data_IF_340177800482
#
_entry.id   IF_340177800482
#
_cell.length_a   1.000
_cell.length_b   1.000
_cell.length_c   1.000
_cell.angle_alpha   90.00
_cell.angle_beta   90.00
_cell.angle_gamma   90.00
#
_symmetry.space_group_name_H-M   'P 1'
#
loop_
_entity.id
_entity.type
_entity.pdbx_description
1 polymer ?
#
# COMPACT_ATOMS: atom_id res chain seq x y z
N UNK A 1 -58.16 8.19 -17.11
CA UNK A 1 -56.87 7.17 -17.25
C UNK A 1 -55.97 7.05 -16.35
N UNK A 2 -56.47 5.47 -16.08
CA UNK A 2 -55.43 5.30 -15.01
C UNK A 2 -53.66 5.07 -15.25
N UNK A 3 -53.16 5.76 -14.36
CA UNK A 3 -51.74 5.52 -14.49
C UNK A 3 -51.43 4.07 -14.23
N UNK A 4 -50.39 3.56 -15.02
CA UNK A 4 -49.70 2.24 -15.18
C UNK A 4 -48.34 2.13 -14.16
N UNK A 5 -48.61 1.51 -13.22
CA UNK A 5 -47.31 1.60 -12.34
C UNK A 5 -45.85 1.01 -13.47
N UNK A 6 -44.88 2.04 -13.18
CA UNK A 6 -43.82 1.37 -13.83
C UNK A 6 -42.43 0.70 -13.04
N UNK A 7 -42.68 -0.17 -13.82
CA UNK A 7 -41.55 -1.73 -13.20
C UNK A 7 -40.25 -0.90 -13.15
N UNK A 8 -39.02 -1.45 -12.27
CA UNK A 8 -37.96 -1.16 -11.74
C UNK A 8 -36.74 -1.35 -12.53
N UNK A 9 -36.10 -0.58 -13.34
CA UNK A 9 -35.16 -0.90 -13.98
C UNK A 9 -33.92 -1.69 -13.29
N UNK A 10 -32.78 -2.50 -13.96
CA UNK A 10 -31.99 -2.95 -13.43
C UNK A 10 -30.70 -2.67 -12.29
N UNK A 11 -31.02 -1.75 -11.55
CA UNK A 11 -29.50 -1.38 -11.04
C UNK A 11 -30.54 -1.68 -9.11
N UNK A 12 -31.61 -2.16 -8.88
CA UNK A 12 -31.86 -2.90 -7.17
C UNK A 12 -31.14 -4.21 -7.20
N UNK A 13 -30.85 -4.65 -7.60
CA UNK A 13 -30.45 -5.67 -7.25
C UNK A 13 -28.48 -5.83 -7.24
N UNK A 14 -27.98 -5.83 -6.08
CA UNK A 14 -27.30 -6.21 -4.96
C UNK A 14 -26.47 -5.09 -4.07
N UNK A 15 -27.40 -5.84 -2.65
CA UNK A 15 -27.12 -5.40 -1.51
C UNK A 15 -27.44 -5.94 -0.50
N UNK A 16 -26.64 -7.25 -0.85
CA UNK A 16 -26.65 -8.48 0.75
C UNK A 16 -25.15 -9.18 0.78
N UNK A 17 -24.18 -7.56 1.30
CA UNK A 17 -22.99 -8.92 2.16
C UNK A 17 -22.79 -7.79 3.35
N UNK A 18 -23.22 -9.01 4.85
CA UNK A 18 -22.75 -8.29 5.92
C UNK A 18 -21.05 -8.84 6.24
N UNK A 19 -20.66 -8.19 7.11
CA UNK A 19 -19.56 -8.12 8.02
C UNK A 19 -19.16 -9.94 8.54
N UNK A 20 -18.32 -9.35 8.48
CA UNK A 20 -17.18 -10.03 9.90
C UNK A 20 -15.38 -10.11 9.40
N UNK A 21 -15.01 -9.89 9.95
CA UNK A 21 -13.98 -9.45 11.26
C UNK A 21 -13.66 -8.76 11.82
N UNK A 22 -13.19 -8.06 12.74
CA UNK A 22 -13.43 -8.99 14.52
C UNK A 22 -12.25 -8.45 14.92
N UNK A 23 -11.20 -7.60 14.89
CA UNK A 23 -10.29 -7.30 16.22
C UNK A 23 -10.38 -6.31 16.72
N UNK A 24 -10.24 -6.41 18.27
CA UNK A 24 -9.81 -5.91 19.10
C UNK A 24 -9.66 -7.16 20.88
N UNK A 25 -8.81 -6.28 20.96
CA UNK A 25 -8.69 -6.64 22.66
C UNK A 25 -7.06 -6.62 23.12
N UNK A 26 -6.62 -4.98 23.31
CA UNK A 26 -6.22 -4.62 24.24
C UNK A 26 -6.74 -3.60 25.56
N UNK A 27 -6.63 -4.45 26.60
CA UNK A 27 -6.71 -3.60 27.98
C UNK A 27 -5.94 -4.53 28.87
N UNK A 28 -4.90 -3.77 29.72
CA UNK A 28 -5.06 -2.54 30.57
C UNK A 28 -5.41 -2.99 31.92
N UNK A 29 -4.32 -3.00 32.74
CA UNK A 29 -4.13 -3.01 34.27
C UNK A 29 -3.24 -2.73 35.33
N UNK A 30 -3.25 -1.46 35.77
CA UNK A 30 -2.17 -0.42 36.55
C UNK A 30 -2.38 -0.94 38.43
N UNK A 31 -1.80 -1.16 39.22
CA UNK A 31 -1.06 -0.81 40.29
C UNK A 31 -2.52 -2.01 41.35
N UNK A 32 -1.77 -1.68 42.60
CA UNK A 32 -0.82 -1.84 43.84
C UNK A 32 -0.74 -2.98 44.62
N UNK A 33 0.68 -3.02 45.59
CA UNK A 33 0.97 -3.43 46.44
C UNK A 33 2.41 -3.83 46.98
N UNK A 34 2.59 -3.27 48.63
CA UNK A 34 3.79 -2.94 49.10
C UNK A 34 4.15 -3.92 49.72
N UNK A 35 5.55 -3.69 49.82
CA UNK A 35 6.24 -4.37 51.00
C UNK A 35 5.81 -5.00 51.95
N UNK A 36 6.15 -5.68 53.07
CA UNK A 36 7.18 -6.38 53.68
C UNK A 36 6.43 -7.34 54.35
N UNK A 37 8.21 -8.15 55.03
CA UNK A 37 7.85 -9.21 55.50
C UNK A 37 9.71 -10.18 55.44
N UNK A 38 10.48 -9.92 56.46
CA UNK A 38 11.79 -10.45 56.73
C UNK A 38 10.62 -11.10 57.77
N UNK A 39 11.13 -12.54 57.64
CA UNK A 39 11.61 -13.69 58.37
C UNK A 39 12.86 -14.31 57.83
N UNK A 40 13.84 -14.95 59.18
CA UNK A 40 15.12 -16.09 59.26
C UNK A 40 14.70 -17.11 59.62
N UNK A 41 14.91 -18.21 59.20
CA UNK A 41 15.48 -19.21 59.32
C UNK A 41 16.29 -19.96 58.58
N UNK A 42 17.00 -20.35 58.95
CA UNK A 42 18.49 -21.76 59.28
C UNK A 42 17.48 -23.33 58.81
N UNK A 43 18.25 -23.72 58.25
CA UNK A 43 18.92 -25.67 58.02
C UNK A 43 18.20 -26.66 57.11
N UNK A 44 18.90 -27.28 56.23
CA UNK A 44 19.53 -29.08 56.03
C UNK A 44 18.92 -29.52 55.55
N UNK A 45 19.49 -30.04 54.33
CA UNK A 45 19.08 -31.22 54.45
C UNK A 45 18.52 -31.69 52.80
N UNK A 46 19.60 -31.98 52.40
CA UNK A 46 19.27 -33.32 51.04
C UNK A 46 18.39 -34.06 50.85
N UNK A 47 17.96 -34.58 49.47
CA UNK A 47 18.46 -35.20 48.60
C UNK A 47 18.23 -34.93 47.00
N UNK A 48 19.21 -35.23 46.00
CA UNK A 48 18.76 -35.34 44.58
C UNK A 48 18.98 -36.64 43.92
N UNK A 49 18.61 -37.03 42.84
CA UNK A 49 18.68 -38.28 42.66
C UNK A 49 18.38 -38.11 41.02
N UNK A 50 19.57 -37.70 40.30
CA UNK A 50 19.86 -37.55 38.96
C UNK A 50 19.18 -38.98 38.84
N UNK A 51 18.71 -38.98 37.35
CA UNK A 51 18.63 -39.37 36.24
C UNK A 51 17.82 -38.85 35.29
N UNK A 52 17.91 -37.77 34.81
CA UNK A 52 17.80 -37.41 33.63
C UNK A 52 18.27 -37.27 32.53
N UNK A 53 19.58 -36.26 32.97
CA UNK A 53 20.43 -35.38 31.94
C UNK A 53 21.58 -35.95 31.13
N UNK A 54 21.84 -37.47 30.74
CA UNK A 54 22.15 -37.94 29.93
C UNK A 54 21.77 -38.14 29.00
N UNK A 55 20.47 -38.32 28.86
CA UNK A 55 19.59 -38.47 27.48
C UNK A 55 19.21 -37.32 26.83
N UNK A 56 19.24 -36.27 27.43
CA UNK A 56 18.82 -34.78 27.23
C UNK A 56 19.96 -34.02 26.31
N UNK A 57 20.87 -34.65 26.64
CA UNK A 57 21.95 -33.90 26.48
C UNK A 57 22.38 -34.80 24.51
N UNK A 58 22.51 -36.09 24.61
CA UNK A 58 22.59 -36.51 23.37
C UNK A 58 21.19 -36.25 22.19
N UNK A 59 20.27 -35.88 22.74
CA UNK A 59 19.34 -35.58 22.05
C UNK A 59 19.47 -34.26 21.45
N UNK A 60 20.18 -32.89 22.22
CA UNK A 60 20.40 -31.65 21.68
C UNK A 60 21.52 -31.57 21.47
N UNK A 61 22.35 -32.79 21.56
CA UNK A 61 24.05 -32.64 20.20
C UNK A 61 23.58 -33.13 19.13
N UNK A 62 22.57 -34.05 19.06
CA UNK A 62 22.12 -34.61 17.35
C UNK A 62 21.08 -33.81 16.83
N UNK A 63 20.29 -32.86 17.83
CA UNK A 63 19.49 -32.00 17.07
C UNK A 63 20.88 -30.60 16.45
N UNK A 64 21.60 -30.73 17.42
CA UNK A 64 22.38 -29.57 16.54
C UNK A 64 23.41 -29.82 15.56
N UNK A 65 23.50 -31.14 15.77
CA UNK A 65 24.37 -31.43 14.37
C UNK A 65 23.20 -31.32 12.77
N UNK A 66 21.98 -32.00 12.98
CA UNK A 66 21.16 -31.97 12.00
C UNK A 66 20.95 -30.80 11.52
N UNK A 67 21.17 -29.76 12.36
CA UNK A 67 20.89 -28.35 11.86
C UNK A 67 22.01 -27.62 11.00
N UNK A 68 23.33 -27.89 11.18
CA UNK A 68 24.17 -27.93 10.40
C UNK A 68 24.08 -28.62 8.85
N UNK A 69 23.41 -29.52 8.76
CA UNK A 69 23.25 -29.94 7.61
C UNK A 69 22.06 -29.82 6.55
N UNK A 70 21.60 -28.62 6.86
CA UNK A 70 20.65 -28.45 6.09
C UNK A 70 21.76 -27.56 4.85
N UNK A 71 21.82 -27.76 3.78
CA UNK A 71 22.29 -26.72 2.10
C UNK A 71 21.75 -25.34 2.66
N UNK A 72 22.03 -24.48 2.99
CA UNK A 72 21.89 -22.97 2.37
C UNK A 72 21.51 -23.10 1.05
N UNK A 73 20.00 -22.62 1.36
CA UNK A 73 19.14 -22.69 0.09
C UNK A 73 20.29 -21.37 -0.71
N UNK A 74 21.05 -21.35 -1.82
CA UNK A 74 22.08 -20.39 -2.49
C UNK A 74 20.79 -19.65 -3.25
N UNK A 75 20.90 -18.21 -2.83
CA UNK A 75 20.05 -17.20 -3.52
C UNK A 75 20.40 -17.22 -4.81
N UNK A 76 19.12 -17.66 -5.61
CA UNK A 76 19.14 -17.69 -7.22
C UNK A 76 19.86 -16.42 -7.67
N UNK A 77 21.19 -17.03 -8.41
CA UNK A 77 21.60 -16.39 -9.11
C UNK A 77 21.30 -15.11 -9.43
N UNK A 78 20.78 -13.92 -9.69
CA UNK A 78 20.14 -12.72 -10.57
C UNK A 78 20.53 -13.42 -11.89
N UNK A 79 19.87 -13.64 -12.65
CA UNK A 79 19.86 -13.68 -14.04
C UNK A 79 20.15 -12.51 -14.67
N UNK A 80 21.56 -12.75 -15.15
CA UNK A 80 21.94 -10.99 -15.98
C UNK A 80 21.30 -10.92 -16.89
N UNK A 81 20.26 -11.58 -17.56
CA UNK A 81 19.41 -11.17 -18.54
C UNK A 81 18.06 -11.59 -18.17
N UNK A 82 17.28 -11.01 -16.80
CA UNK A 82 16.18 -11.13 -16.10
C UNK A 82 15.66 -9.39 -16.61
N UNK A 83 14.38 -9.27 -16.63
CA UNK A 83 13.96 -8.09 -16.88
C UNK A 83 13.85 -7.86 -15.00
N UNK A 84 13.67 -6.38 -15.35
CA UNK A 84 13.54 -6.02 -13.67
C UNK A 84 12.34 -4.75 -13.94
N UNK A 85 11.64 -4.74 -12.69
CA UNK A 85 10.04 -4.17 -12.81
C UNK A 85 10.58 -2.84 -11.26
N UNK A 86 9.81 -1.99 -11.37
CA UNK A 86 9.99 -0.52 -10.27
C UNK A 86 8.57 -0.66 -10.09
N UNK A 87 7.89 -0.53 -9.05
CA UNK A 87 6.29 -0.05 -8.74
C UNK A 87 6.66 1.44 -7.81
N UNK A 88 5.89 2.12 -7.75
CA UNK A 88 5.44 3.38 -7.35
C UNK A 88 4.39 3.87 -7.03
N UNK A 89 3.66 4.56 -6.35
CA UNK A 89 2.77 5.74 -6.27
C UNK A 89 3.01 6.96 -5.10
N UNK A 90 2.26 7.96 -5.78
CA UNK A 90 2.41 9.16 -4.90
C UNK A 90 0.89 9.72 -4.72
N UNK A 91 0.16 9.92 -3.72
CA UNK A 91 -0.73 10.94 -3.72
C UNK A 91 -0.60 12.46 -4.29
N UNK A 92 -1.84 12.55 -4.92
CA UNK A 92 -1.71 14.23 -5.57
C UNK A 92 -2.96 14.26 -5.77
N UNK A 93 -3.42 14.39 -4.39
CA UNK A 93 -4.51 15.17 -3.91
C UNK A 93 -4.01 16.21 -3.53
N UNK A 94 -5.13 17.43 -4.03
CA UNK A 94 -4.89 18.82 -3.30
C UNK A 94 -4.76 19.06 -1.80
N UNK A 95 -4.28 20.15 -1.58
CA UNK A 95 -4.19 20.20 0.12
C UNK A 95 -5.24 21.17 0.17
N UNK A 96 -5.68 22.34 -0.75
CA UNK A 96 -6.35 22.93 -0.52
C UNK A 96 -7.62 22.35 -1.50
N UNK A 97 -9.16 23.17 -1.10
CA UNK A 97 -10.21 22.40 -1.83
C UNK A 97 -9.65 23.33 -3.40
N UNK A 98 -10.35 22.52 -4.84
CA UNK A 98 -9.89 23.11 -5.81
C UNK A 98 -11.40 22.85 -6.80
N UNK A 99 -11.59 23.98 -8.06
CA UNK A 99 -12.75 23.33 -9.02
C UNK A 99 -12.54 21.99 -9.31
N UNK A 100 -13.31 20.84 -9.54
CA UNK A 100 -13.59 19.88 -10.36
C UNK A 100 -13.63 19.67 -11.33
N UNK A 101 -13.12 18.73 -12.40
CA UNK A 101 -13.55 19.00 -13.92
C UNK A 101 -14.15 18.25 -14.44
N UNK A 102 -14.93 18.17 -15.81
CA UNK A 102 -15.43 16.65 -15.92
C UNK A 102 -17.27 16.62 -16.06
N UNK A 103 -17.63 17.24 -15.16
CA UNK A 103 -18.91 17.41 -15.39
C UNK A 103 -19.20 18.49 -15.44
N UNK A 104 -20.56 19.72 -15.91
CA UNK A 104 -21.03 20.81 -16.35
C UNK A 104 -21.83 20.97 -15.55
N UNK A 105 -21.58 22.30 -15.03
CA UNK A 105 -22.79 23.07 -14.36
C UNK A 105 -22.19 22.69 -12.35
N UNK A 106 -21.00 22.73 -12.43
CA UNK A 106 -20.52 23.02 -10.94
C UNK A 106 -20.15 24.84 -10.51
N UNK A 107 -20.63 25.19 -9.78
CA UNK A 107 -20.66 26.19 -8.50
C UNK A 107 -20.02 26.56 -7.53
N UNK A 108 -19.65 25.54 -7.37
CA UNK A 108 -19.01 25.53 -6.47
C UNK A 108 -17.32 24.54 -6.41
N UNK A 109 -16.15 25.21 -5.07
CA UNK A 109 -15.32 23.96 -5.33
C UNK A 109 -15.63 22.85 -4.82
N UNK A 110 -14.54 21.78 -4.53
CA UNK A 110 -14.75 20.41 -3.82
C UNK A 110 -14.74 20.46 -2.19
N UNK A 111 -15.45 20.16 -1.59
CA UNK A 111 -15.86 20.34 -0.24
C UNK A 111 -15.01 18.85 0.36
N UNK A 112 -14.31 18.36 -0.11
CA UNK A 112 -13.50 16.95 0.70
C UNK A 112 -12.87 16.38 -0.37
N UNK A 113 -12.59 14.83 0.55
CA UNK A 113 -12.35 13.81 -1.13
C UNK A 113 -12.89 12.44 0.50
N UNK A 114 -13.35 11.64 -0.86
CA UNK A 114 -13.65 10.75 -0.53
C UNK A 114 -12.74 9.36 -0.39
N UNK A 115 -11.56 9.40 -1.38
CA UNK A 115 -10.51 8.85 -1.89
C UNK A 115 -9.04 9.53 -2.04
N UNK A 116 -7.52 9.14 -1.84
CA UNK A 116 -6.77 9.71 -2.21
C UNK A 116 -6.87 9.62 -3.78
N UNK A 117 -6.29 10.85 -4.40
CA UNK A 117 -6.07 10.59 -5.90
C UNK A 117 -4.65 10.35 -5.90
N UNK A 118 -3.92 9.69 -7.14
CA UNK A 118 -2.73 8.88 -7.17
C UNK A 118 -2.12 9.22 -8.63
N UNK A 119 -0.97 9.70 -8.27
CA UNK A 119 -0.14 9.41 -9.49
C UNK A 119 0.67 7.78 -9.41
N UNK A 120 0.76 6.93 -10.21
CA UNK A 120 1.48 5.65 -10.00
C UNK A 120 2.25 5.46 -11.20
N UNK A 121 2.91 4.84 -11.25
CA UNK A 121 4.17 4.42 -12.23
C UNK A 121 4.43 2.94 -12.03
N UNK A 122 5.09 2.38 -13.21
CA UNK A 122 5.69 1.05 -13.49
C UNK A 122 6.68 2.00 -14.40
N UNK A 123 7.84 1.01 -13.76
CA UNK A 123 9.47 1.15 -14.64
C UNK A 123 9.66 -0.51 -14.94
N UNK A 124 9.54 -0.72 -16.39
CA UNK A 124 10.19 -1.78 -16.91
C UNK A 124 11.73 -1.65 -17.12
N UNK A 125 12.85 -2.56 -16.79
CA UNK A 125 14.09 -2.34 -17.47
C UNK A 125 14.08 -3.81 -18.05
N UNK A 126 14.65 -3.60 -19.42
CA UNK A 126 14.72 -4.97 -20.52
C UNK A 126 16.57 -5.57 -19.71
N UNK A 127 16.91 -6.65 -20.43
CA UNK A 127 18.48 -7.35 -20.02
C UNK A 127 19.19 -6.28 -21.07
N UNK A 128 18.99 -4.99 -21.88
CA UNK A 128 19.80 -4.56 -22.83
C UNK A 128 20.31 -3.21 -21.90
N UNK A 129 19.82 -3.26 -20.65
CA UNK A 129 19.71 -2.00 -19.48
C UNK A 129 18.24 -0.69 -20.04
N UNK A 130 17.67 -0.94 -21.38
CA UNK A 130 16.44 -0.03 -21.91
C UNK A 130 15.50 0.22 -20.39
N UNK A 131 15.11 1.66 -20.09
CA UNK A 131 13.63 1.51 -19.13
C UNK A 131 12.95 2.29 -20.05
N UNK A 132 11.76 1.73 -19.91
CA UNK A 132 10.57 2.08 -20.20
C UNK A 132 9.91 2.69 -18.99
N UNK A 133 8.47 3.86 -19.02
CA UNK A 133 8.26 3.80 -17.91
C UNK A 133 6.61 4.06 -18.50
N UNK A 134 5.83 3.64 -17.24
CA UNK A 134 4.09 4.13 -18.03
C UNK A 134 3.86 4.80 -16.50
N UNK A 135 3.73 5.83 -16.56
CA UNK A 135 2.77 6.99 -15.58
C UNK A 135 1.00 7.16 -15.92
N UNK A 136 0.21 6.45 -14.52
CA UNK A 136 -0.88 6.80 -14.76
C UNK A 136 -1.43 7.62 -12.89
N UNK A 137 -2.93 8.62 -13.40
CA UNK A 137 -2.88 9.53 -12.81
C UNK A 137 -4.29 9.69 -12.48
N UNK A 138 -4.72 9.54 -11.39
CA UNK A 138 -6.31 9.67 -11.24
C UNK A 138 -6.60 11.07 -11.09
N UNK A 139 -6.72 11.37 -12.66
CA UNK A 139 -7.09 12.81 -13.20
C UNK A 139 -7.89 12.67 -14.21
N UNK A 140 -8.57 13.85 -15.29
CA UNK A 140 -9.52 13.52 -16.11
C UNK A 140 -8.84 13.70 -17.59
N UNK A 141 -7.69 13.95 -17.30
CA UNK A 141 -6.74 14.92 -18.34
C UNK A 141 -5.27 14.71 -17.87
N UNK A 142 -4.29 14.54 -19.20
CA UNK A 142 -2.85 15.08 -18.72
C UNK A 142 -2.65 16.00 -19.13
N UNK A 143 -2.42 17.34 -18.87
CA UNK A 143 -2.11 18.23 -19.35
C UNK A 143 -0.41 18.39 -20.22
N UNK A 144 -0.43 19.17 -21.56
CA UNK A 144 0.63 18.58 -21.95
C UNK A 144 1.81 19.83 -21.41
N UNK A 145 1.56 20.34 -20.62
CA UNK A 145 2.24 21.55 -20.10
C UNK A 145 2.70 20.93 -18.43
N UNK A 146 2.12 20.44 -17.90
CA UNK A 146 2.38 19.34 -17.16
C UNK A 146 3.57 17.98 -17.42
N UNK A 147 2.70 17.14 -18.68
CA UNK A 147 3.95 15.93 -19.40
C UNK A 147 5.16 17.05 -19.43
N UNK A 148 5.55 17.99 -19.95
CA UNK A 148 6.82 19.03 -20.69
C UNK A 148 7.43 18.54 -19.43
N UNK A 149 6.53 19.73 -18.30
CA UNK A 149 7.58 20.03 -17.16
C UNK A 149 7.90 18.41 -16.33
N UNK A 150 7.06 18.01 -15.93
CA UNK A 150 7.47 16.19 -15.57
C UNK A 150 8.40 15.65 -16.48
N UNK A 151 8.33 15.91 -17.64
CA UNK A 151 9.68 15.33 -18.79
C UNK A 151 10.98 15.83 -18.71
N UNK A 152 10.72 17.09 -18.63
CA UNK A 152 12.22 17.76 -17.90
C UNK A 152 12.99 17.46 -16.55
N UNK A 153 12.05 16.94 -15.83
CA UNK A 153 12.81 16.33 -14.43
C UNK A 153 12.88 14.81 -14.71
N UNK A 154 12.25 14.08 -15.12
CA UNK A 154 12.32 12.37 -15.31
C UNK A 154 13.98 12.67 -16.46
N UNK A 155 14.10 13.25 -17.08
CA UNK A 155 15.07 13.68 -17.93
C UNK A 155 16.46 13.83 -17.51
N UNK A 156 15.95 14.92 -16.46
CA UNK A 156 17.47 15.30 -16.18
C UNK A 156 17.59 14.79 -15.06
N UNK A 157 17.02 13.71 -13.91
CA UNK A 157 17.25 12.62 -12.96
C UNK A 157 17.84 11.53 -13.35
N UNK A 158 17.14 10.94 -14.12
CA UNK A 158 17.17 9.29 -14.98
C UNK A 158 17.78 9.57 -16.32
N UNK A 159 17.94 10.52 -17.25
CA UNK A 159 18.14 10.18 -18.31
C UNK A 159 17.21 9.25 -19.52
N UNK A 160 16.08 9.11 -18.80
CA UNK A 160 15.47 8.88 -19.72
C UNK A 160 14.19 10.10 -20.94
N UNK A 161 14.46 10.02 -21.91
CA UNK A 161 14.06 10.21 -22.69
C UNK A 161 12.45 10.40 -23.20
N UNK A 162 11.75 10.90 -24.21
CA UNK A 162 10.33 11.55 -23.94
C UNK A 162 9.85 9.82 -25.05
N UNK A 163 10.37 9.37 -25.96
CA UNK A 163 10.01 8.19 -26.38
C UNK A 163 10.03 6.69 -25.45
N UNK A 164 10.28 6.59 -24.04
CA UNK A 164 10.50 5.68 -23.23
C UNK A 164 9.75 5.99 -22.49
N UNK A 165 8.75 7.19 -22.13
CA UNK A 165 7.57 7.54 -21.26
C UNK A 165 5.96 7.61 -21.67
N UNK A 166 5.50 6.79 -21.32
CA UNK A 166 4.04 6.99 -21.72
C UNK A 166 3.11 7.63 -20.55
N UNK A 167 2.33 8.52 -20.44
CA UNK A 167 1.02 9.20 -19.70
C UNK A 167 0.13 8.52 -19.37
N UNK A 168 -0.71 8.60 -18.53
CA UNK A 168 -2.33 7.94 -19.06
C UNK A 168 -3.03 8.81 -17.65
N UNK A 169 -4.10 8.91 -17.98
CA UNK A 169 -5.21 9.32 -16.74
C UNK A 169 -6.48 7.98 -16.55
N UNK A 170 -6.94 8.36 -15.42
CA UNK A 170 -7.95 7.22 -15.54
C UNK A 170 -9.26 7.95 -15.98
N UNK A 171 -9.51 9.12 -16.53
CA UNK A 171 -10.58 10.50 -16.25
C UNK A 171 -11.62 9.73 -15.58
N UNK A 172 -10.65 10.08 -14.22
CA UNK A 172 -12.27 10.82 -13.26
C UNK A 172 -12.51 12.25 -13.25
N UNK A 173 -13.83 12.25 -13.73
CA UNK A 173 -14.68 13.51 -13.17
C UNK A 173 -14.40 13.81 -11.78
N UNK A 174 -14.17 12.97 -10.69
CA UNK A 174 -14.12 13.82 -9.45
C UNK A 174 -12.55 14.18 -8.91
N UNK A 175 -11.95 14.44 -9.78
CA UNK A 175 -10.38 15.42 -9.81
C UNK A 175 -10.03 16.52 -10.03
N UNK A 176 -9.70 17.73 -9.29
CA UNK A 176 -9.02 18.74 -9.61
C UNK A 176 -9.04 19.30 -11.07
N UNK A 177 -9.53 20.41 -11.15
CA UNK A 177 -9.06 21.26 -12.39
C UNK A 177 -7.85 21.62 -12.40
N UNK A 178 -6.88 21.18 -13.17
CA UNK A 178 -5.29 20.93 -13.57
C UNK A 178 -4.87 22.00 -14.13
N UNK A 179 -6.12 22.46 -15.31
CA UNK A 179 -5.80 23.85 -16.17
C UNK A 179 -6.82 24.00 -16.70
N UNK A 180 -6.73 24.92 -17.62
CA UNK A 180 -8.24 25.84 -18.07
C UNK A 180 -8.98 25.21 -19.21
N UNK A 181 -8.72 24.35 -19.62
CA UNK A 181 -8.98 23.22 -21.20
C UNK A 181 -10.75 22.98 -20.61
N UNK A 182 -11.10 22.48 -19.91
CA UNK A 182 -12.29 22.94 -19.56
C UNK A 182 -13.19 23.45 -18.56
N UNK A 183 -12.57 24.92 -18.45
CA UNK A 183 -13.70 25.91 -17.99
C UNK A 183 -14.49 26.43 -18.02
N UNK A 184 -14.75 26.18 -19.11
CA UNK A 184 -16.19 26.58 -19.30
C UNK A 184 -17.09 25.64 -19.17
N UNK A 185 -16.85 24.64 -19.00
CA UNK A 185 -17.78 23.91 -18.51
C UNK A 185 -18.41 24.54 -16.78
N UNK A 186 -17.70 25.12 -16.02
CA UNK A 186 -17.60 25.57 -14.62
C UNK A 186 -18.17 26.83 -14.59
N UNK A 187 -19.11 27.50 -13.62
CA UNK A 187 -20.19 28.31 -13.04
C UNK A 187 -19.27 28.95 -12.20
N UNK A 188 -18.31 29.86 -12.87
CA UNK A 188 -17.11 30.78 -12.41
C UNK A 188 -17.60 32.04 -12.48
#
# INVERSE_FOLDING_TARGET
MPVEPTTPSRHERICDIRTRAGYNGRAGHTGPRESSGITRRRGQGEKNPMIHHRKVATMVALLLVFAHSLPAAEPAAKSRNAWQAGVSRVVITPAEPMWMSGYGGRSKLAEGKVHDLWAKAVALKDPTGKTVVFVSTDLITVPIKMVDAVMAEITRKHGIGRSEVMFTCSHTHCGPAVDDMLSYMLDM
#
